data_IF_993863671549
#
_entry.id   IF_993863671549
#
_cell.length_a   1.000
_cell.length_b   1.000
_cell.length_c   1.000
_cell.angle_alpha   90.00
_cell.angle_beta   90.00
_cell.angle_gamma   90.00
#
_symmetry.space_group_name_H-M   'P 1'
#
loop_
_entity.id
_entity.type
_entity.pdbx_description
1 polymer ?
#
# COMPACT_ATOMS: atom_id res chain seq x y z
N UNK A 1 -34.64 -63.06 1.14
CA UNK A 1 -35.67 -62.72 2.14
C UNK A 1 -35.25 -62.04 3.27
N UNK A 2 -34.91 -61.38 3.69
CA UNK A 2 -35.06 -60.42 4.50
C UNK A 2 -35.71 -60.07 5.93
N UNK A 3 -35.34 -60.56 6.52
CA UNK A 3 -35.91 -60.31 7.85
C UNK A 3 -34.63 -60.48 8.59
N UNK A 4 -33.15 -59.88 8.32
CA UNK A 4 -32.06 -59.87 9.23
C UNK A 4 -31.06 -58.24 9.30
N UNK A 5 -32.27 -57.04 9.03
CA UNK A 5 -31.77 -56.14 9.04
C UNK A 5 -32.17 -55.52 10.42
N UNK A 6 -33.52 -55.78 11.01
CA UNK A 6 -33.97 -55.17 12.02
C UNK A 6 -33.95 -55.36 13.41
N UNK A 7 -33.38 -56.86 13.74
CA UNK A 7 -33.44 -57.35 15.17
C UNK A 7 -32.06 -57.06 15.75
N UNK A 8 -31.04 -56.09 15.42
CA UNK A 8 -29.90 -56.07 16.02
C UNK A 8 -29.62 -54.85 16.86
N UNK A 9 -30.30 -54.32 16.87
CA UNK A 9 -30.00 -52.88 17.52
C UNK A 9 -31.16 -52.61 18.84
N UNK A 10 -31.74 -53.92 19.60
CA UNK A 10 -32.58 -53.50 20.62
C UNK A 10 -31.92 -53.96 21.86
N UNK A 11 -30.68 -53.94 22.26
CA UNK A 11 -30.23 -54.95 23.65
C UNK A 11 -29.27 -54.58 24.22
N UNK A 12 -28.33 -53.24 23.58
CA UNK A 12 -26.98 -53.28 24.70
C UNK A 12 -26.62 -51.71 24.05
N UNK A 13 -26.69 -50.93 25.11
CA UNK A 13 -26.12 -49.76 25.23
C UNK A 13 -27.22 -48.24 25.69
N UNK A 14 -28.39 -49.01 26.71
CA UNK A 14 -28.86 -47.46 27.15
C UNK A 14 -29.66 -47.40 28.38
N UNK A 15 -28.76 -46.87 29.36
CA UNK A 15 -29.11 -46.49 30.45
C UNK A 15 -27.83 -44.89 30.42
N UNK A 16 -26.64 -45.03 30.61
CA UNK A 16 -26.08 -44.06 31.36
C UNK A 16 -25.94 -43.55 30.19
N UNK A 17 -25.32 -43.59 29.08
CA UNK A 17 -25.09 -43.02 28.00
C UNK A 17 -25.88 -41.71 26.77
N UNK A 18 -27.44 -42.17 26.85
CA UNK A 18 -28.00 -41.64 26.40
C UNK A 18 -28.73 -40.38 27.35
N UNK A 19 -29.14 -40.56 28.57
CA UNK A 19 -28.94 -39.35 29.58
C UNK A 19 -28.36 -38.57 29.49
N UNK A 20 -26.70 -38.88 29.34
CA UNK A 20 -25.65 -38.25 28.97
C UNK A 20 -25.78 -37.32 27.98
N UNK A 21 -26.10 -37.88 26.67
CA UNK A 21 -26.34 -37.51 25.36
C UNK A 21 -27.67 -35.96 25.54
N UNK A 22 -28.05 -36.63 26.43
CA UNK A 22 -29.55 -35.89 26.35
C UNK A 22 -29.56 -34.78 27.42
N UNK A 23 -28.64 -35.03 28.30
CA UNK A 23 -27.93 -33.61 29.32
C UNK A 23 -27.55 -32.71 28.54
N UNK A 24 -26.32 -33.46 28.04
CA UNK A 24 -25.70 -32.17 26.80
C UNK A 24 -26.15 -31.97 25.79
N UNK A 25 -27.16 -32.32 25.31
CA UNK A 25 -27.89 -31.80 24.17
C UNK A 25 -29.13 -30.61 24.53
N UNK A 26 -29.37 -30.82 26.08
CA UNK A 26 -30.52 -29.52 26.45
C UNK A 26 -29.61 -28.66 27.11
N UNK A 27 -28.38 -29.23 27.38
CA UNK A 27 -27.69 -28.16 27.91
C UNK A 27 -27.41 -27.10 26.56
N UNK A 28 -26.57 -28.29 25.40
CA UNK A 28 -26.39 -26.85 24.57
C UNK A 28 -27.60 -26.40 24.05
N UNK A 29 -29.07 -26.76 24.05
CA UNK A 29 -29.97 -25.91 23.22
C UNK A 29 -30.08 -24.82 24.80
N UNK A 30 -30.01 -25.04 25.80
CA UNK A 30 -30.21 -23.43 26.18
C UNK A 30 -29.36 -22.39 26.53
N UNK A 31 -27.94 -22.68 25.57
CA UNK A 31 -27.04 -21.68 24.97
C UNK A 31 -27.47 -20.78 24.28
N UNK A 32 -28.04 -19.44 24.95
CA UNK A 32 -28.47 -18.39 24.15
C UNK A 32 -27.66 -18.05 23.06
N UNK A 33 -27.85 -18.17 21.62
CA UNK A 33 -27.17 -18.12 20.54
C UNK A 33 -27.10 -16.28 20.68
N UNK A 34 -26.36 -15.71 21.22
CA UNK A 34 -26.21 -14.31 20.33
C UNK A 34 -27.11 -13.76 19.24
N UNK A 35 -27.76 -12.67 18.87
CA UNK A 35 -28.50 -12.73 17.70
C UNK A 35 -27.34 -12.41 16.70
N UNK A 36 -27.56 -13.23 15.60
CA UNK A 36 -26.66 -13.70 14.38
C UNK A 36 -27.50 -12.07 13.91
N UNK A 37 -26.68 -11.13 14.65
CA UNK A 37 -26.89 -9.71 13.54
C UNK A 37 -25.91 -10.00 12.74
N UNK A 38 -26.45 -10.83 11.31
CA UNK A 38 -25.58 -11.00 9.93
C UNK A 38 -24.78 -9.97 9.75
N UNK A 39 -23.11 -9.75 10.22
CA UNK A 39 -22.58 -9.02 9.97
C UNK A 39 -22.68 -9.04 8.27
N UNK A 40 -22.87 -7.45 7.97
CA UNK A 40 -22.94 -7.47 6.47
C UNK A 40 -21.36 -7.72 5.72
N UNK A 41 -22.01 -8.15 4.05
CA UNK A 41 -20.69 -8.39 3.67
C UNK A 41 -19.89 -7.26 3.51
N UNK A 42 -20.37 -6.21 3.24
CA UNK A 42 -19.96 -4.85 3.36
C UNK A 42 -19.11 -4.79 4.66
N UNK A 43 -19.45 -4.89 5.59
CA UNK A 43 -18.39 -4.78 6.93
C UNK A 43 -17.20 -6.35 6.76
N UNK A 44 -17.51 -7.19 6.75
CA UNK A 44 -16.53 -8.17 6.49
C UNK A 44 -15.46 -7.96 5.89
N UNK A 45 -15.91 -7.48 4.01
CA UNK A 45 -15.32 -6.96 3.04
C UNK A 45 -14.12 -5.83 3.34
N UNK A 46 -14.78 -5.00 4.25
CA UNK A 46 -13.83 -3.76 4.92
C UNK A 46 -13.25 -4.01 5.78
N UNK A 47 -13.41 -4.90 6.67
CA UNK A 47 -12.61 -5.61 7.46
C UNK A 47 -11.34 -6.38 7.07
N UNK A 48 -11.52 -6.98 6.12
CA UNK A 48 -10.18 -7.53 5.69
C UNK A 48 -9.32 -6.74 4.87
N UNK A 49 -10.59 -5.78 4.43
CA UNK A 49 -9.36 -4.64 3.19
C UNK A 49 -8.32 -3.97 4.19
N UNK A 50 -8.97 -3.74 5.30
CA UNK A 50 -8.24 -3.21 6.47
C UNK A 50 -7.33 -4.14 6.94
N UNK A 51 -7.45 -5.09 7.92
CA UNK A 51 -6.36 -6.01 8.04
C UNK A 51 -5.24 -5.97 6.89
N UNK A 52 -5.53 -6.39 5.66
CA UNK A 52 -4.38 -6.53 4.59
C UNK A 52 -3.87 -5.29 4.42
N UNK A 53 -4.61 -4.17 4.55
CA UNK A 53 -3.87 -2.73 4.22
C UNK A 53 -3.07 -2.75 5.61
N UNK A 54 -3.06 -3.24 7.03
CA UNK A 54 -2.63 -2.77 7.90
C UNK A 54 -1.26 -3.69 8.28
N UNK A 55 -1.53 -5.02 7.63
CA UNK A 55 -0.29 -5.98 7.98
C UNK A 55 0.71 -5.93 6.46
N UNK A 56 0.30 -5.47 5.55
CA UNK A 56 0.97 -5.14 4.46
C UNK A 56 1.88 -3.62 5.25
N UNK A 57 1.11 -3.14 5.62
CA UNK A 57 1.90 -1.76 6.04
C UNK A 57 2.83 -2.17 7.07
N UNK A 58 2.87 -2.76 8.04
CA UNK A 58 3.62 -3.20 9.02
C UNK A 58 4.67 -3.98 8.41
N UNK A 59 5.01 -4.95 7.65
CA UNK A 59 5.98 -5.68 6.42
C UNK A 59 6.64 -4.75 5.70
N UNK A 60 6.02 -3.67 5.27
CA UNK A 60 6.74 -2.36 4.84
C UNK A 60 7.51 -1.92 5.79
N UNK A 61 7.35 -1.65 7.05
CA UNK A 61 7.77 -0.56 8.03
C UNK A 61 9.27 -0.80 7.74
N UNK A 62 9.93 -2.04 8.50
CA UNK A 62 11.58 -1.96 8.44
C UNK A 62 12.35 -2.26 7.05
N UNK A 63 11.26 -2.61 5.78
CA UNK A 63 12.43 -2.52 4.30
C UNK A 63 12.27 -1.37 4.27
N UNK A 64 11.64 -0.08 4.28
CA UNK A 64 11.67 1.20 3.45
C UNK A 64 12.45 2.27 4.83
N UNK A 65 12.40 1.26 5.98
CA UNK A 65 13.07 2.32 7.30
C UNK A 65 14.55 3.57 6.75
N UNK A 66 15.15 2.72 5.80
CA UNK A 66 16.38 3.64 5.25
C UNK A 66 16.24 4.53 4.35
N UNK A 67 14.70 4.35 3.27
CA UNK A 67 14.45 4.67 2.20
C UNK A 67 14.78 6.62 2.21
N UNK A 68 15.07 7.22 1.81
CA UNK A 68 15.07 8.84 1.74
C UNK A 68 13.95 9.34 1.34
N UNK A 69 12.73 8.88 0.87
CA UNK A 69 11.68 9.04 0.81
C UNK A 69 10.35 8.80 2.07
N UNK A 70 11.12 7.90 2.87
CA UNK A 70 10.05 8.16 4.22
C UNK A 70 9.77 9.50 4.75
N UNK A 71 11.25 10.24 4.34
CA UNK A 71 10.95 11.39 5.71
C UNK A 71 10.24 12.56 4.76
N UNK A 72 9.85 11.91 3.28
CA UNK A 72 8.05 12.94 2.82
C UNK A 72 6.94 13.32 3.46
N UNK A 73 6.89 14.35 3.61
CA UNK A 73 5.70 15.16 4.31
C UNK A 73 4.27 14.75 3.27
N UNK A 74 3.09 14.23 3.15
CA UNK A 74 2.24 14.04 2.39
C UNK A 74 2.16 15.74 2.13
N UNK A 75 1.46 16.26 2.84
CA UNK A 75 1.44 18.15 2.71
C UNK A 75 2.74 18.87 1.74
N UNK A 76 3.63 18.01 1.66
CA UNK A 76 4.89 18.89 0.97
C UNK A 76 4.29 18.49 -0.82
N UNK A 77 3.57 17.78 -1.06
CA UNK A 77 2.91 17.25 -2.90
C UNK A 77 1.35 17.77 -2.90
N UNK A 78 1.28 18.28 -4.13
CA UNK A 78 0.08 18.89 -4.27
C UNK A 78 -0.59 17.67 -4.54
N UNK A 79 -2.40 17.59 -3.86
CA UNK A 79 -2.93 16.30 -4.62
C UNK A 79 -3.11 16.59 -6.37
N UNK A 80 -3.24 17.76 -6.58
CA UNK A 80 -3.79 18.69 -8.14
C UNK A 80 -3.19 19.93 -8.76
N UNK A 81 -3.17 19.94 -9.69
CA UNK A 81 -3.12 19.85 -10.84
C UNK A 81 -2.02 18.02 -10.87
N UNK A 82 -2.33 17.30 -11.49
CA UNK A 82 -1.39 15.73 -11.73
C UNK A 82 0.00 16.23 -12.27
N UNK A 83 0.01 17.20 -12.86
CA UNK A 83 1.72 17.77 -13.78
C UNK A 83 2.46 18.69 -12.47
N UNK A 84 1.79 19.08 -11.50
CA UNK A 84 2.42 19.91 -10.44
C UNK A 84 3.17 18.61 -9.14
N UNK A 85 1.84 18.03 -9.02
CA UNK A 85 1.81 16.95 -8.04
C UNK A 85 3.61 15.47 -7.94
N UNK A 86 3.28 15.33 -10.02
CA UNK A 86 4.25 14.87 -10.36
C UNK A 86 5.70 15.02 -10.09
N UNK A 87 5.96 16.69 -10.44
CA UNK A 87 6.95 17.50 -10.48
C UNK A 87 7.94 17.13 -8.94
N UNK A 88 6.71 17.67 -8.33
CA UNK A 88 6.91 17.94 -6.62
C UNK A 88 7.29 16.22 -6.00
N UNK A 89 6.86 15.30 -6.54
CA UNK A 89 7.10 13.99 -5.81
C UNK A 89 8.28 13.80 -6.56
N UNK A 90 8.54 13.73 -8.05
CA UNK A 90 10.19 13.80 -8.17
C UNK A 90 10.92 14.23 -7.20
N UNK A 91 11.89 15.46 -7.98
CA UNK A 91 12.65 16.43 -6.92
C UNK A 91 12.24 15.94 -5.59
N UNK A 92 11.92 15.83 -4.52
CA UNK A 92 11.24 15.52 -3.41
C UNK A 92 12.16 14.39 -3.17
N UNK A 93 11.81 13.61 -3.60
CA UNK A 93 11.83 12.13 -3.21
C UNK A 93 13.46 11.64 -4.19
N UNK A 94 13.57 13.01 -4.81
CA UNK A 94 15.17 13.04 -5.52
C UNK A 94 15.56 11.70 -6.79
N UNK A 95 14.32 11.47 -6.84
CA UNK A 95 13.55 10.28 -8.19
C UNK A 95 13.49 11.39 -9.75
N UNK A 96 14.04 12.77 -10.03
CA UNK A 96 14.19 13.49 -11.41
C UNK A 96 14.70 12.63 -11.75
N UNK A 97 14.69 13.60 -13.59
CA UNK A 97 15.45 13.12 -14.58
C UNK A 97 16.08 13.85 -15.03
N UNK A 98 16.91 14.70 -14.30
CA UNK A 98 17.94 16.26 -14.40
C UNK A 98 18.97 15.26 -14.58
N UNK A 99 20.05 16.29 -15.39
CA UNK A 99 21.33 16.17 -15.26
C UNK A 99 22.11 14.88 -14.90
N UNK A 100 22.13 15.71 -13.36
CA UNK A 100 22.98 15.19 -12.10
C UNK A 100 22.71 13.71 -11.74
N UNK A 101 21.22 13.70 -11.44
CA UNK A 101 20.35 12.12 -11.67
C UNK A 101 20.87 11.13 -12.59
N UNK A 102 20.43 11.69 -13.89
CA UNK A 102 20.84 10.81 -14.76
C UNK A 102 22.47 10.57 -15.27
N UNK A 103 23.08 11.02 -14.85
CA UNK A 103 24.45 11.12 -14.95
C UNK A 103 24.75 9.64 -14.05
N UNK A 104 24.66 9.56 -12.60
CA UNK A 104 24.67 8.59 -11.65
C UNK A 104 23.73 7.33 -12.06
N UNK A 105 22.73 7.54 -12.72
CA UNK A 105 22.06 5.77 -13.41
C UNK A 105 22.97 5.47 -14.79
N UNK A 106 24.07 6.30 -15.20
CA UNK A 106 24.82 6.31 -16.20
C UNK A 106 24.57 6.75 -17.93
N UNK A 107 22.94 7.34 -17.30
CA UNK A 107 22.61 7.60 -19.07
C UNK A 107 23.11 8.94 -19.30
N UNK A 108 23.60 9.36 -18.49
CA UNK A 108 24.18 10.71 -19.07
C UNK A 108 25.76 10.51 -19.37
N UNK A 109 26.52 11.39 -19.84
CA UNK A 109 27.80 11.39 -19.88
C UNK A 109 28.56 12.33 -18.56
N UNK A 110 27.89 12.93 -18.62
CA UNK A 110 28.24 14.45 -17.91
C UNK A 110 26.76 14.66 -16.55
N UNK A 111 27.51 15.19 -15.62
CA UNK A 111 26.31 15.20 -14.16
C UNK A 111 25.76 17.00 -14.17
N UNK A 112 27.05 18.11 -15.13
CA UNK A 112 26.51 19.06 -15.30
C UNK A 112 25.49 19.57 -16.04
N UNK A 113 24.75 21.29 -15.45
CA UNK A 113 23.60 21.33 -16.35
C UNK A 113 24.35 21.62 -18.00
N UNK A 114 23.30 21.26 -19.01
CA UNK A 114 23.69 21.03 -20.58
C UNK A 114 23.38 22.60 -20.44
N UNK A 115 22.18 23.14 -19.84
CA UNK A 115 21.06 24.32 -20.71
C UNK A 115 21.70 25.45 -20.19
N UNK A 116 22.76 26.05 -19.26
CA UNK A 116 23.96 27.34 -18.98
C UNK A 116 24.79 26.46 -18.18
N UNK A 117 25.75 27.54 -18.50
CA UNK A 117 27.28 27.69 -19.01
C UNK A 117 27.95 27.83 -17.65
N UNK A 118 27.07 27.48 -16.17
CA UNK A 118 27.74 27.34 -15.33
C UNK A 118 28.41 26.78 -14.23
N UNK A 119 28.72 25.57 -15.48
CA UNK A 119 29.45 24.29 -14.66
C UNK A 119 28.92 23.93 -13.47
N UNK A 120 27.82 24.14 -12.91
CA UNK A 120 26.75 23.16 -11.54
C UNK A 120 26.37 22.31 -12.39
N UNK A 121 26.16 20.92 -11.21
CA UNK A 121 25.55 19.92 -11.74
C UNK A 121 24.25 20.42 -11.52
N UNK A 122 23.24 19.99 -12.35
CA UNK A 122 21.57 20.22 -12.72
C UNK A 122 21.37 19.25 -11.63
N UNK A 123 21.08 20.06 -10.71
CA UNK A 123 20.18 19.22 -9.11
C UNK A 123 19.50 19.97 -9.11
N UNK A 124 17.98 19.55 -8.03
CA UNK A 124 16.89 20.92 -7.49
C UNK A 124 17.08 22.31 -7.19
N UNK A 125 18.46 22.68 -6.29
CA UNK A 125 19.21 23.16 -6.07
C UNK A 125 19.39 24.40 -7.02
N UNK A 126 19.78 23.84 -8.29
CA UNK A 126 20.46 24.37 -9.44
C UNK A 126 19.22 24.58 -10.50
N UNK A 127 18.08 23.90 -10.21
CA UNK A 127 17.29 24.33 -11.30
C UNK A 127 16.56 25.56 -10.54
N UNK A 128 16.48 26.06 -9.13
CA UNK A 128 16.26 27.13 -8.59
C UNK A 128 16.94 28.58 -9.27
N UNK A 129 17.99 28.45 -9.57
CA UNK A 129 19.14 29.37 -10.26
C UNK A 129 19.59 29.52 -11.05
N UNK A 130 19.16 28.40 -12.02
CA UNK A 130 19.25 28.06 -13.75
C UNK A 130 19.08 29.45 -14.21
N UNK A 131 20.07 30.07 -15.02
CA UNK A 131 19.59 30.90 -15.84
C UNK A 131 19.25 30.99 -17.24
N UNK A 132 19.28 29.88 -17.66
CA UNK A 132 18.21 29.58 -18.64
C UNK A 132 16.73 28.82 -18.81
N UNK A 133 16.48 28.94 -17.24
CA UNK A 133 14.99 28.66 -17.35
C UNK A 133 14.15 30.07 -16.83
N UNK A 134 12.87 30.21 -17.27
CA UNK A 134 12.11 31.25 -17.00
C UNK A 134 10.98 30.76 -16.06
N UNK A 135 11.14 29.85 -15.71
CA UNK A 135 9.69 29.86 -14.58
C UNK A 135 9.68 30.57 -13.69
N UNK A 136 9.31 30.88 -12.75
CA UNK A 136 8.90 31.50 -11.75
C UNK A 136 8.96 30.51 -10.36
N UNK A 137 8.23 29.25 -10.33
CA UNK A 137 8.44 28.51 -9.64
C UNK A 137 8.77 26.72 -9.75
N UNK A 138 9.52 26.20 -8.81
CA UNK A 138 10.19 24.82 -8.82
C UNK A 138 9.88 23.53 -9.70
N UNK A 139 8.77 23.76 -10.00
CA UNK A 139 7.35 22.74 -10.98
C UNK A 139 7.41 23.60 -12.64
N UNK A 140 7.42 24.52 -12.56
CA UNK A 140 7.48 25.29 -13.89
C UNK A 140 8.89 24.96 -14.78
N UNK A 141 9.92 25.33 -14.06
CA UNK A 141 11.52 25.05 -14.14
C UNK A 141 11.45 23.85 -14.87
N UNK A 142 11.28 22.67 -13.36
CA UNK A 142 11.31 21.24 -13.63
C UNK A 142 10.84 20.98 -15.60
N UNK A 143 9.63 21.25 -15.25
CA UNK A 143 8.89 20.89 -16.96
C UNK A 143 9.53 21.06 -18.14
N UNK A 144 9.94 22.89 -17.82
CA UNK A 144 10.62 23.66 -18.72
C UNK A 144 12.30 23.00 -18.91
N UNK A 145 12.76 22.93 -18.49
CA UNK A 145 14.10 21.97 -18.27
C UNK A 145 14.07 20.98 -18.71
N UNK A 146 12.88 20.23 -18.42
CA UNK A 146 12.68 18.70 -18.85
C UNK A 146 12.39 18.85 -20.55
N UNK A 147 11.50 19.76 -21.08
CA UNK A 147 11.27 20.08 -22.75
C UNK A 147 12.31 20.46 -22.75
N UNK A 148 12.92 21.28 -22.60
CA UNK A 148 14.88 21.65 -23.31
C UNK A 148 15.74 20.28 -23.46
N UNK A 149 15.52 19.32 -22.75
CA UNK A 149 16.32 18.43 -22.53
C UNK A 149 15.98 17.17 -23.41
N UNK A 150 14.92 17.44 -24.11
CA UNK A 150 13.82 15.95 -24.92
C UNK A 150 13.61 15.05 -23.89
N UNK A 151 12.98 15.44 -22.93
CA UNK A 151 12.53 14.09 -22.49
C UNK A 151 10.75 14.23 -22.17
#
# INVERSE_FOLDING_TARGET
ENESFFNGCLAIVAFGGNEQADFLAKRGANLLQHPNTATSFWKIKLSLKNLCTSNSLRDLQTPTALKSWRSVSPSSIPDKPRRDAVAAFRLTTGHNCLSARLHRLGIFTEAFCPLCDSGEAMERDHLLRCGALQGLTEVSRYWEARALLGQ
#
